data_IF_740694400643
#
_entry.id   IF_740694400643
#
_cell.length_a   1.000
_cell.length_b   1.000
_cell.length_c   1.000
_cell.angle_alpha   90.00
_cell.angle_beta   90.00
_cell.angle_gamma   90.00
#
_symmetry.space_group_name_H-M   'P 1'
#
loop_
_entity.id
_entity.type
_entity.pdbx_description
1 polymer ?
#
# COMPACT_ATOMS: atom_id res chain seq x y z
N UNK A 1 17.98 -1.28 -36.35
CA UNK A 1 18.72 -1.65 -34.44
C UNK A 1 17.50 -1.36 -33.38
N UNK A 2 17.39 -2.13 -32.63
CA UNK A 2 16.66 -2.65 -31.73
C UNK A 2 15.78 -1.65 -30.75
N UNK A 3 13.88 -1.77 -31.30
CA UNK A 3 13.02 -0.79 -30.48
C UNK A 3 12.99 -1.38 -28.92
N UNK A 4 14.18 -1.12 -27.83
CA UNK A 4 13.82 -0.66 -26.77
C UNK A 4 12.53 0.06 -26.25
N UNK A 5 11.72 -0.16 -26.79
CA UNK A 5 10.19 -0.44 -26.21
C UNK A 5 10.44 -0.66 -24.53
N UNK A 6 10.72 -0.12 -23.95
CA UNK A 6 10.58 0.55 -22.40
C UNK A 6 8.97 0.12 -22.01
N UNK A 7 8.27 -1.09 -22.14
CA UNK A 7 7.64 -2.05 -21.34
C UNK A 7 7.69 -1.38 -19.77
N UNK A 8 7.50 -0.26 -19.48
CA UNK A 8 7.33 0.55 -18.05
C UNK A 8 5.79 0.55 -18.28
N UNK A 9 5.29 -0.27 -18.61
CA UNK A 9 3.52 -0.28 -17.92
C UNK A 9 3.70 0.29 -16.82
N UNK A 10 3.48 1.44 -16.10
CA UNK A 10 3.81 2.27 -15.12
C UNK A 10 2.33 1.65 -14.11
N UNK A 11 2.70 0.67 -13.75
CA UNK A 11 1.58 -0.18 -12.93
C UNK A 11 1.17 1.00 -11.58
N UNK A 12 -0.39 1.17 -12.08
CA UNK A 12 -0.53 2.22 -11.38
C UNK A 12 -0.54 1.90 -9.68
N UNK A 13 0.10 3.20 -8.92
CA UNK A 13 0.39 2.58 -7.21
C UNK A 13 -0.72 1.53 -7.01
N UNK A 14 -0.65 0.24 -6.78
CA UNK A 14 -1.81 -0.41 -5.94
C UNK A 14 -3.08 -0.36 -4.91
N UNK A 15 -3.56 0.18 -4.45
CA UNK A 15 -4.61 0.88 -4.33
C UNK A 15 -4.05 0.77 -2.57
N UNK A 16 -3.84 -0.50 -2.58
CA UNK A 16 -3.56 -1.30 -1.28
C UNK A 16 -2.17 -0.73 -0.50
N UNK A 17 -1.26 -0.53 -1.22
CA UNK A 17 0.12 0.04 -0.83
C UNK A 17 -0.50 1.55 -0.66
N UNK A 18 -0.94 2.06 -0.90
CA UNK A 18 -1.06 3.88 -0.56
C UNK A 18 -2.10 3.04 0.94
N UNK A 19 -2.94 2.28 0.89
CA UNK A 19 -3.35 2.32 2.40
C UNK A 19 -2.32 1.81 3.14
N UNK A 20 -2.25 0.78 3.29
CA UNK A 20 -0.58 0.40 4.22
C UNK A 20 -0.10 1.34 4.60
N UNK A 21 0.71 1.98 3.61
CA UNK A 21 1.54 3.18 3.83
C UNK A 21 0.76 4.39 5.15
N UNK A 22 -0.70 4.72 5.12
CA UNK A 22 -1.34 5.75 5.58
C UNK A 22 -1.67 5.09 6.65
N UNK A 23 -1.40 3.78 7.18
CA UNK A 23 -1.72 3.29 8.61
C UNK A 23 -0.50 3.44 9.38
N UNK A 24 0.90 3.08 8.24
CA UNK A 24 2.37 3.35 9.02
C UNK A 24 2.21 4.59 9.77
N UNK A 25 2.06 5.78 8.72
CA UNK A 25 2.20 7.20 9.14
C UNK A 25 1.63 7.83 10.21
N UNK A 26 0.23 6.99 10.23
CA UNK A 26 -0.74 7.11 11.76
C UNK A 26 -0.23 6.47 12.66
N UNK A 27 0.41 5.03 12.76
CA UNK A 27 1.15 4.37 13.60
C UNK A 27 2.30 5.60 14.34
N UNK A 28 3.03 5.92 13.57
CA UNK A 28 4.14 6.61 13.98
C UNK A 28 3.64 8.00 14.33
N UNK A 29 2.77 8.36 13.54
CA UNK A 29 1.87 9.62 14.67
C UNK A 29 1.62 9.61 15.61
N UNK A 30 0.92 8.63 15.89
CA UNK A 30 0.32 8.05 17.36
C UNK A 30 1.99 7.71 18.08
N UNK A 31 2.67 7.15 17.99
CA UNK A 31 4.19 6.63 18.28
C UNK A 31 4.72 7.71 19.09
N UNK A 32 5.02 9.00 17.98
CA UNK A 32 5.77 10.11 18.93
C UNK A 32 5.03 10.92 19.11
N UNK A 33 3.42 10.93 19.13
CA UNK A 33 2.84 11.74 20.21
C UNK A 33 2.75 10.63 21.53
N UNK A 34 2.91 9.57 21.57
CA UNK A 34 2.80 9.02 22.96
C UNK A 34 4.41 9.21 23.67
N UNK A 35 5.31 9.63 22.77
CA UNK A 35 6.47 9.79 23.60
C UNK A 35 6.61 11.24 24.10
N UNK A 36 5.71 12.47 23.35
CA UNK A 36 5.88 13.56 23.80
C UNK A 36 4.76 13.66 24.51
N UNK A 37 3.59 13.31 24.76
CA UNK A 37 2.41 13.25 25.52
C UNK A 37 1.45 12.19 26.49
N UNK A 38 2.65 11.41 26.92
CA UNK A 38 1.85 10.58 28.40
C UNK A 38 1.90 9.38 28.27
N UNK A 39 2.54 8.47 28.70
CA UNK A 39 2.48 7.28 28.82
C UNK A 39 2.60 5.89 28.20
N UNK A 40 3.18 4.61 28.72
CA UNK A 40 3.38 3.76 28.09
C UNK A 40 2.61 3.20 27.21
N UNK A 41 1.11 3.34 27.29
CA UNK A 41 0.09 2.73 26.31
C UNK A 41 0.09 3.54 25.18
N UNK A 42 -0.17 4.98 25.42
CA UNK A 42 -0.12 4.99 23.40
C UNK A 42 1.19 4.69 22.88
N UNK A 43 2.45 4.44 23.29
CA UNK A 43 3.31 3.87 22.79
C UNK A 43 3.02 2.60 22.21
N UNK A 44 2.42 1.81 23.28
CA UNK A 44 2.31 0.28 22.61
C UNK A 44 0.96 0.28 21.50
N UNK A 45 0.17 1.33 21.54
CA UNK A 45 -1.12 1.67 20.49
C UNK A 45 -0.11 1.83 19.29
N UNK A 46 0.55 3.23 19.43
CA UNK A 46 0.98 3.17 18.19
C UNK A 46 2.21 2.11 17.18
N UNK A 47 3.07 1.43 18.28
CA UNK A 47 3.49 0.24 17.49
C UNK A 47 2.95 -0.50 17.18
N UNK A 48 1.54 -0.67 17.36
CA UNK A 48 0.10 -2.00 17.25
C UNK A 48 -0.15 -1.50 15.72
N UNK A 49 -0.25 -0.42 15.81
CA UNK A 49 -1.01 0.38 14.42
C UNK A 49 -0.18 0.69 13.30
N UNK A 50 1.27 0.64 13.69
CA UNK A 50 2.27 0.61 13.04
C UNK A 50 2.64 -0.85 11.97
N UNK A 51 3.07 -1.95 13.14
CA UNK A 51 2.84 -3.29 12.71
C UNK A 51 1.63 -3.53 11.63
N UNK A 52 0.76 -3.10 12.02
CA UNK A 52 -0.96 -3.50 10.90
C UNK A 52 -0.41 -2.78 9.79
N UNK A 53 0.16 -1.56 9.23
CA UNK A 53 0.54 -0.84 8.27
C UNK A 53 1.20 -1.95 8.01
N UNK A 54 2.21 -2.46 8.11
CA UNK A 54 3.04 -3.20 7.14
C UNK A 54 2.57 -4.23 7.09
N UNK A 55 1.93 -5.09 7.50
CA UNK A 55 1.28 -6.44 7.24
C UNK A 55 0.52 -6.04 6.31
N UNK A 56 0.06 -4.57 5.76
CA UNK A 56 -1.25 -4.33 4.98
C UNK A 56 -0.08 -3.73 3.86
N UNK A 57 1.00 -3.56 3.81
CA UNK A 57 1.85 -3.18 2.83
C UNK A 57 2.44 -4.38 2.07
N UNK A 58 2.92 -5.11 3.17
CA UNK A 58 3.20 -6.33 2.73
C UNK A 58 2.14 -7.35 1.90
N UNK A 59 0.74 -6.89 1.96
CA UNK A 59 -0.19 -8.01 1.48
C UNK A 59 -0.36 -7.64 0.29
N UNK A 60 -0.48 -6.48 0.40
CA UNK A 60 -0.30 -5.46 -1.20
C UNK A 60 0.73 -5.56 -2.37
N UNK A 61 1.85 -5.93 -1.85
CA UNK A 61 2.52 -6.67 -2.20
C UNK A 61 2.50 -8.28 -2.68
N UNK A 62 2.33 -9.22 -1.68
CA UNK A 62 1.90 -10.97 -2.31
C UNK A 62 0.88 -10.93 -2.86
N UNK A 63 -0.52 -10.06 -2.86
CA UNK A 63 -1.45 -10.36 -3.52
C UNK A 63 -1.64 -8.95 -4.36
N UNK A 64 -1.08 -8.57 -5.32
CA UNK A 64 -1.27 -8.25 -6.49
C UNK A 64 -3.00 -8.16 -6.72
N UNK A 65 -3.13 -7.02 -7.53
CA UNK A 65 -4.77 -6.78 -7.96
C UNK A 65 -4.50 -7.57 -9.03
N UNK A 66 -4.43 -8.75 -9.72
CA UNK A 66 -4.04 -9.12 -10.70
C UNK A 66 -5.41 -9.38 -11.51
N UNK A 67 -6.68 -9.36 -10.76
CA UNK A 67 -8.10 -9.30 -11.16
C UNK A 67 -8.66 -8.36 -12.08
N UNK A 68 -7.95 -6.83 -11.28
CA UNK A 68 -8.50 -5.61 -12.13
C UNK A 68 -7.74 -5.56 -13.86
N UNK A 69 -6.53 -6.33 -13.90
CA UNK A 69 -5.89 -5.79 -14.83
C UNK A 69 -6.72 -7.05 -15.70
N UNK A 70 -6.99 -7.86 -15.76
CA UNK A 70 -8.02 -8.86 -16.71
C UNK A 70 -9.49 -8.26 -17.09
N UNK A 71 -9.65 -7.91 -15.66
CA UNK A 71 -11.25 -7.04 -16.27
C UNK A 71 -11.34 -5.94 -17.08
N UNK A 72 -10.19 -5.25 -16.83
CA UNK A 72 -9.72 -4.09 -17.64
C UNK A 72 -9.24 -4.45 -19.01
N UNK A 73 -8.76 -5.60 -19.61
CA UNK A 73 -8.30 -6.09 -20.98
C UNK A 73 -9.34 -6.88 -21.18
N UNK A 74 -10.42 -7.05 -20.40
CA UNK A 74 -12.12 -7.70 -20.96
C UNK A 74 -12.85 -6.47 -21.69
N UNK A 75 -12.87 -5.32 -20.62
CA UNK A 75 -13.79 -4.65 -21.27
C UNK A 75 -13.12 -3.71 -22.52
N UNK A 76 -11.56 -3.76 -22.53
CA UNK A 76 -11.12 -3.18 -23.97
C UNK A 76 -11.44 -4.03 -25.00
N UNK A 77 -11.55 -5.13 -24.78
CA UNK A 77 -11.95 -6.51 -26.02
C UNK A 77 -13.22 -6.17 -26.30
N UNK A 78 -14.55 -6.10 -25.27
CA UNK A 78 -15.70 -5.50 -25.40
C UNK A 78 -16.32 -4.48 -25.99
N UNK A 79 -15.33 -3.65 -25.84
CA UNK A 79 -15.63 -2.52 -26.48
C UNK A 79 -15.12 -1.86 -28.35
N UNK A 80 -14.62 -3.30 -28.39
CA UNK A 80 -13.78 -3.65 -29.71
C UNK A 80 -15.05 -4.21 -30.83
#
# INVERSE_FOLDING_TARGET
MTNIATNQKTKEPNKRLRAGLVIIYVGLGINLFGFASLDSFFEGVGLLVMALGVGMATAGYIYPNTGEEITKAVEDFEEK
#
